data_IF_470188947646
#
_entry.id   IF_470188947646
#
_cell.length_a   1.000
_cell.length_b   1.000
_cell.length_c   1.000
_cell.angle_alpha   90.00
_cell.angle_beta   90.00
_cell.angle_gamma   90.00
#
_symmetry.space_group_name_H-M   'P 1'
#
loop_
_entity.id
_entity.type
_entity.pdbx_description
1 polymer ?
#
# COMPACT_ATOMS: atom_id res chain seq x y z
N UNK A 1 -33.07 -50.43 -31.42
CA UNK A 1 -34.29 -50.49 -32.21
C UNK A 1 -35.42 -49.53 -31.66
N UNK A 2 -35.80 -48.41 -32.15
CA UNK A 2 -37.14 -47.68 -31.99
C UNK A 2 -37.13 -47.59 -30.42
N UNK A 3 -36.88 -46.41 -29.66
CA UNK A 3 -37.96 -44.77 -29.73
C UNK A 3 -39.05 -44.47 -29.14
N UNK A 4 -39.23 -43.77 -28.40
CA UNK A 4 -40.24 -42.90 -27.93
C UNK A 4 -39.80 -41.97 -27.00
N UNK A 5 -39.60 -40.92 -27.97
CA UNK A 5 -40.55 -39.68 -28.02
C UNK A 5 -41.24 -38.38 -26.74
N UNK A 6 -40.79 -37.82 -26.50
CA UNK A 6 -41.42 -37.07 -24.87
C UNK A 6 -41.42 -35.32 -26.01
N UNK A 7 -42.21 -34.57 -25.36
CA UNK A 7 -42.99 -33.50 -25.95
C UNK A 7 -42.27 -32.80 -25.55
N UNK A 8 -41.78 -31.71 -26.80
CA UNK A 8 -41.25 -30.61 -26.71
C UNK A 8 -42.44 -29.38 -25.84
N UNK A 9 -41.96 -28.48 -25.25
CA UNK A 9 -42.90 -27.36 -25.01
C UNK A 9 -41.71 -25.92 -25.41
N UNK A 10 -42.33 -25.30 -26.20
CA UNK A 10 -42.34 -24.04 -26.74
C UNK A 10 -43.05 -23.07 -26.29
N UNK A 11 -42.22 -22.18 -25.43
CA UNK A 11 -43.15 -20.83 -24.80
C UNK A 11 -41.79 -19.81 -25.37
N UNK A 12 -42.72 -19.42 -26.46
CA UNK A 12 -42.56 -17.96 -26.93
C UNK A 12 -43.07 -16.91 -26.00
N UNK A 13 -42.18 -16.20 -25.18
CA UNK A 13 -42.57 -14.78 -24.55
C UNK A 13 -42.39 -13.78 -25.35
N UNK A 14 -42.86 -12.84 -25.62
CA UNK A 14 -43.19 -11.59 -26.66
C UNK A 14 -42.20 -10.46 -25.80
N UNK A 15 -41.68 -10.01 -26.42
CA UNK A 15 -40.70 -8.69 -26.41
C UNK A 15 -41.40 -7.74 -25.58
N UNK A 16 -40.56 -7.22 -24.31
CA UNK A 16 -41.30 -5.93 -23.90
C UNK A 16 -40.30 -5.05 -23.83
N UNK A 17 -40.50 -3.97 -24.92
CA UNK A 17 -39.70 -2.28 -24.77
C UNK A 17 -39.73 -1.96 -23.60
N UNK A 18 -38.46 -1.58 -22.93
CA UNK A 18 -38.39 -0.82 -21.52
C UNK A 18 -37.20 0.18 -22.01
N UNK A 19 -38.07 1.73 -22.10
CA UNK A 19 -37.48 2.92 -22.28
C UNK A 19 -36.17 2.71 -21.60
N UNK A 20 -35.27 3.52 -22.56
CA UNK A 20 -34.02 4.02 -21.90
C UNK A 20 -34.37 5.53 -21.58
N UNK A 21 -33.92 5.45 -20.34
CA UNK A 21 -34.04 6.15 -18.90
C UNK A 21 -32.27 6.90 -19.08
N UNK A 22 -31.97 7.83 -19.72
CA UNK A 22 -30.64 8.60 -19.30
C UNK A 22 -30.41 8.80 -17.74
N UNK A 23 -29.39 7.74 -17.67
CA UNK A 23 -28.18 8.64 -16.65
C UNK A 23 -27.25 9.20 -17.31
N UNK A 24 -27.92 10.30 -17.49
CA UNK A 24 -26.59 11.77 -17.41
C UNK A 24 -25.55 11.50 -16.27
N UNK A 25 -24.34 11.04 -16.56
CA UNK A 25 -23.10 11.18 -15.56
C UNK A 25 -22.97 12.75 -14.89
N UNK A 26 -22.51 12.51 -13.26
CA UNK A 26 -22.46 13.56 -12.72
C UNK A 26 -21.59 14.14 -13.14
N UNK A 27 -21.66 15.09 -13.54
CA UNK A 27 -20.48 16.27 -14.02
C UNK A 27 -20.07 16.66 -12.43
N UNK A 28 -19.03 15.77 -12.36
CA UNK A 28 -18.10 16.51 -10.76
C UNK A 28 -17.61 18.00 -10.60
N UNK A 29 -18.62 19.13 -10.36
CA UNK A 29 -17.85 20.28 -10.41
C UNK A 29 -16.69 20.44 -9.57
N UNK A 30 -15.95 21.06 -10.16
CA UNK A 30 -14.49 21.49 -9.23
C UNK A 30 -14.84 22.65 -7.96
N UNK A 31 -14.11 22.76 -6.94
CA UNK A 31 -13.88 23.21 -5.72
C UNK A 31 -14.52 22.60 -4.58
N UNK A 32 -13.95 22.06 -4.28
CA UNK A 32 -13.99 22.12 -2.40
C UNK A 32 -11.65 21.84 -1.98
N UNK A 33 -12.21 22.94 -2.10
CA UNK A 33 -10.28 22.73 -0.87
C UNK A 33 -10.78 22.71 0.74
N UNK A 34 -10.51 21.81 0.79
CA UNK A 34 -11.42 21.50 2.51
C UNK A 34 -9.60 21.52 2.61
N UNK A 35 -9.19 22.57 3.71
CA UNK A 35 -8.16 22.84 4.34
C UNK A 35 -7.97 21.36 5.34
N UNK A 36 -7.16 20.85 5.23
CA UNK A 36 -6.14 20.35 6.29
C UNK A 36 -5.99 21.73 7.76
N UNK A 37 -7.18 21.47 8.39
CA UNK A 37 -7.43 22.18 9.49
C UNK A 37 -7.91 21.82 10.78
N UNK A 38 -7.38 20.84 11.66
CA UNK A 38 -7.52 20.06 12.29
C UNK A 38 -6.93 20.52 13.63
N UNK A 39 -6.48 21.89 13.98
CA UNK A 39 -5.77 22.17 14.80
C UNK A 39 -7.21 22.68 16.10
N UNK A 40 -7.76 22.12 16.49
CA UNK A 40 -8.85 22.23 17.74
C UNK A 40 -8.07 23.45 18.54
N UNK A 41 -8.56 24.60 19.05
CA UNK A 41 -7.76 25.36 19.11
C UNK A 41 -7.66 25.18 20.50
N UNK A 42 -6.20 24.51 21.37
CA UNK A 42 -5.99 23.98 22.38
C UNK A 42 -6.20 25.20 23.59
N UNK A 43 -7.58 24.83 24.60
CA UNK A 43 -6.96 26.21 25.77
C UNK A 43 -5.96 25.53 26.58
N UNK A 44 -4.91 26.44 26.52
CA UNK A 44 -3.81 26.07 27.97
C UNK A 44 -4.24 26.98 29.37
N UNK A 45 -3.80 25.75 30.45
CA UNK A 45 -4.56 26.04 31.44
C UNK A 45 -3.35 26.78 32.24
N UNK A 46 -3.08 28.03 32.52
CA UNK A 46 -2.68 28.90 33.73
C UNK A 46 -2.42 28.83 34.90
N UNK A 47 -1.43 28.18 35.20
CA UNK A 47 -1.16 28.17 36.41
C UNK A 47 -0.72 29.61 37.42
N UNK A 48 -1.22 30.34 38.09
CA UNK A 48 -0.44 31.50 38.42
C UNK A 48 0.57 31.46 38.61
N UNK A 49 1.40 32.96 38.99
CA UNK A 49 2.76 32.98 39.19
C UNK A 49 3.40 32.42 38.60
N UNK A 50 4.23 32.58 37.43
CA UNK A 50 5.54 31.94 37.18
C UNK A 50 6.03 31.61 35.01
N UNK A 51 4.71 32.39 34.43
CA UNK A 51 6.25 32.20 32.87
C UNK A 51 5.88 31.15 32.31
N UNK A 52 5.14 29.88 33.13
CA UNK A 52 5.06 28.51 32.59
C UNK A 52 3.43 28.29 32.32
N UNK A 53 3.04 26.93 31.27
CA UNK A 53 2.13 26.66 31.37
C UNK A 53 1.57 25.61 30.95
N UNK A 54 0.23 24.46 31.70
CA UNK A 54 0.41 23.11 31.42
C UNK A 54 -0.44 22.73 29.83
N UNK A 55 0.05 22.10 29.38
CA UNK A 55 -0.82 21.27 28.51
C UNK A 55 -2.16 20.16 29.17
N UNK A 56 -3.46 20.65 28.99
CA UNK A 56 -4.40 18.97 29.40
C UNK A 56 -3.80 17.85 29.18
N UNK A 57 -3.90 16.87 29.51
CA UNK A 57 -3.70 15.84 29.69
C UNK A 57 -4.09 14.94 28.15
N UNK A 58 -3.10 14.56 27.44
CA UNK A 58 -3.60 13.57 26.49
C UNK A 58 -3.09 14.75 25.21
N UNK A 59 -2.49 15.63 25.39
CA UNK A 59 -2.58 16.68 24.42
C UNK A 59 -1.98 15.76 23.17
N UNK A 60 -2.05 16.36 21.56
CA UNK A 60 -1.79 15.83 21.18
C UNK A 60 -1.31 17.10 20.04
N UNK A 61 -0.38 16.95 18.91
CA UNK A 61 -0.03 17.91 18.42
C UNK A 61 0.78 17.17 17.14
N UNK A 62 0.44 17.89 15.52
CA UNK A 62 0.78 16.87 14.59
C UNK A 62 1.55 18.10 13.71
N UNK A 63 2.92 18.45 13.20
CA UNK A 63 3.45 18.88 12.47
C UNK A 63 3.95 18.76 11.71
N UNK A 64 3.32 19.00 9.71
CA UNK A 64 4.82 18.85 8.87
C UNK A 64 5.62 19.67 8.67
N UNK A 65 7.17 19.13 8.38
CA UNK A 65 8.44 20.13 8.76
C UNK A 65 9.02 21.35 8.58
N UNK A 66 7.24 22.11 8.19
CA UNK A 66 7.87 23.73 7.95
C UNK A 66 7.78 24.16 9.22
N UNK A 67 7.31 23.34 10.50
CA UNK A 67 7.85 24.44 11.49
C UNK A 67 8.99 24.07 12.46
N UNK A 68 10.25 24.62 12.95
CA UNK A 68 11.26 24.38 13.16
C UNK A 68 11.37 23.03 14.03
N UNK A 69 12.56 22.15 13.58
CA UNK A 69 12.77 20.90 14.18
C UNK A 69 12.55 20.54 15.91
N UNK A 70 11.79 20.25 16.44
CA UNK A 70 11.45 20.34 18.01
C UNK A 70 12.96 18.82 18.14
N UNK A 71 13.75 19.09 18.73
CA UNK A 71 14.85 18.06 19.99
C UNK A 71 14.58 16.83 19.58
N UNK A 72 15.56 15.57 19.17
CA UNK A 72 14.79 14.43 19.06
C UNK A 72 16.58 13.84 19.42
N UNK A 73 16.32 12.84 20.13
CA UNK A 73 17.64 11.49 19.85
C UNK A 73 17.39 10.89 18.53
N UNK A 74 18.09 11.01 18.27
CA UNK A 74 18.29 9.96 16.91
C UNK A 74 18.21 8.47 17.22
N UNK A 75 17.59 7.59 16.54
CA UNK A 75 17.02 6.24 16.73
C UNK A 75 18.08 5.55 15.07
N UNK A 76 18.49 4.64 15.29
CA UNK A 76 19.75 4.06 14.56
C UNK A 76 18.47 3.51 13.67
N UNK A 77 19.01 3.42 12.66
CA UNK A 77 17.70 2.62 11.68
C UNK A 77 17.70 0.86 11.82
N UNK A 78 16.40 0.27 12.66
CA UNK A 78 16.86 -1.32 12.55
C UNK A 78 15.61 -1.88 11.49
N UNK A 79 16.83 -3.21 10.85
CA UNK A 79 15.47 -4.14 10.15
C UNK A 79 13.88 -4.51 10.88
N UNK A 80 12.84 -4.16 9.88
CA UNK A 80 11.86 -4.70 10.68
C UNK A 80 11.06 -3.57 11.70
N UNK A 81 12.27 -2.23 11.99
CA UNK A 81 11.08 -1.28 12.47
C UNK A 81 10.58 -0.30 11.64
N UNK A 82 9.69 -0.90 11.21
CA UNK A 82 8.80 0.30 10.04
C UNK A 82 7.78 -0.18 10.17
N UNK A 83 6.79 0.69 9.40
CA UNK A 83 5.53 0.19 8.93
C UNK A 83 5.12 0.08 7.44
N UNK A 84 5.31 -0.78 6.66
CA UNK A 84 4.44 -0.51 5.12
C UNK A 84 3.82 -1.31 4.36
N UNK A 85 3.25 -0.32 3.78
CA UNK A 85 1.72 -0.38 3.52
C UNK A 85 1.68 -0.03 2.05
N UNK A 86 0.53 -0.13 1.27
CA UNK A 86 0.61 0.37 -0.10
C UNK A 86 -0.35 1.53 -0.11
N UNK A 87 1.02 2.72 -0.75
CA UNK A 87 1.18 3.83 -0.29
C UNK A 87 2.21 4.65 0.60
N UNK A 88 2.63 3.54 1.57
CA UNK A 88 3.09 4.43 2.57
C UNK A 88 4.55 3.58 3.54
N UNK A 89 5.20 4.26 3.87
CA UNK A 89 6.36 3.84 4.59
C UNK A 89 6.42 4.75 5.90
N UNK A 90 6.40 4.26 7.03
CA UNK A 90 6.56 4.75 8.46
C UNK A 90 7.72 4.10 8.94
N UNK A 91 8.53 5.06 9.34
CA UNK A 91 10.45 5.26 10.48
C UNK A 91 10.06 6.19 11.41
N UNK A 92 9.96 5.31 12.71
CA UNK A 92 10.64 6.40 13.58
C UNK A 92 12.32 6.89 13.45
N UNK A 93 12.86 8.12 13.26
CA UNK A 93 14.01 8.73 13.27
C UNK A 93 15.04 8.86 14.36
N UNK A 94 13.72 9.68 15.51
CA UNK A 94 13.69 10.00 16.34
C UNK A 94 13.12 10.48 17.85
N UNK A 95 13.54 10.55 19.10
CA UNK A 95 12.59 10.46 19.95
C UNK A 95 12.72 11.44 21.13
N UNK A 96 12.27 11.88 21.46
CA UNK A 96 12.45 13.00 23.20
C UNK A 96 11.45 12.87 24.02
N UNK A 97 11.70 12.44 25.02
CA UNK A 97 10.82 12.53 26.63
C UNK A 97 11.85 13.80 27.16
N UNK A 98 10.09 14.69 27.70
CA UNK A 98 10.55 16.02 28.31
C UNK A 98 9.30 16.63 29.29
N UNK A 99 9.56 16.63 30.78
CA UNK A 99 8.91 17.05 31.54
C UNK A 99 8.03 18.19 30.85
N UNK A 100 9.10 19.17 30.17
CA UNK A 100 8.53 20.69 29.54
C UNK A 100 9.67 21.07 28.44
N UNK A 101 8.82 21.75 27.35
CA UNK A 101 9.84 22.59 26.14
C UNK A 101 9.30 24.32 26.15
N UNK A 102 10.73 24.76 25.82
CA UNK A 102 10.53 26.11 25.64
C UNK A 102 9.70 26.50 24.95
N UNK A 103 8.20 27.40 25.30
CA UNK A 103 7.27 28.03 24.46
C UNK A 103 7.63 28.65 23.07
N UNK A 104 8.51 28.74 22.79
CA UNK A 104 9.27 29.26 21.49
C UNK A 104 9.23 28.05 20.23
N UNK A 105 9.58 26.46 21.35
CA UNK A 105 9.60 25.55 20.26
C UNK A 105 8.04 24.69 20.38
N UNK A 106 7.75 24.87 21.41
CA UNK A 106 6.29 24.61 21.53
C UNK A 106 5.36 25.31 20.16
N UNK A 107 5.39 27.13 20.26
CA UNK A 107 4.67 27.36 18.71
C UNK A 107 5.68 27.32 17.62
N UNK A 108 6.45 27.14 17.31
CA UNK A 108 7.06 26.53 16.22
C UNK A 108 6.86 24.81 15.83
N UNK A 109 6.34 24.53 16.40
CA UNK A 109 5.34 22.89 16.63
C UNK A 109 4.53 23.07 16.46
N UNK A 110 3.87 24.26 16.43
CA UNK A 110 2.42 24.73 15.79
C UNK A 110 1.45 24.65 17.30
N UNK A 111 2.35 24.79 18.27
CA UNK A 111 0.88 24.83 19.60
C UNK A 111 0.69 26.52 19.65
N UNK A 112 -0.70 26.66 20.01
CA UNK A 112 -1.64 27.86 19.86
C UNK A 112 -1.27 28.22 21.03
N UNK A 113 0.07 29.32 21.49
CA UNK A 113 -0.09 29.57 22.83
C UNK A 113 -0.86 31.05 22.62
N UNK A 114 -1.57 31.85 23.91
CA UNK A 114 -2.45 33.17 24.05
C UNK A 114 -1.64 34.06 23.57
N UNK A 115 -1.26 34.76 22.93
CA UNK A 115 -0.65 36.52 22.94
C UNK A 115 -1.23 37.06 23.96
N UNK A 116 0.22 37.53 24.58
CA UNK A 116 0.03 38.56 25.96
C UNK A 116 0.58 37.92 26.84
N UNK A 117 1.24 36.63 27.01
CA UNK A 117 1.54 36.43 27.91
C UNK A 117 2.99 35.76 27.65
N UNK A 118 4.22 36.12 28.52
CA UNK A 118 5.85 36.11 28.36
C UNK A 118 5.97 34.41 29.15
N UNK A 119 5.26 33.43 28.09
CA UNK A 119 5.47 32.39 28.27
C UNK A 119 6.80 31.64 28.19
N UNK A 120 7.63 31.31 28.99
CA UNK A 120 9.02 30.80 28.56
C UNK A 120 8.79 29.36 28.46
N UNK A 121 8.07 28.42 29.34
CA UNK A 121 7.71 26.90 29.16
C UNK A 121 6.43 26.42 29.45
N UNK A 122 6.70 25.61 28.42
CA UNK A 122 5.07 24.69 28.35
C UNK A 122 5.59 23.67 29.06
N UNK A 123 4.74 23.26 30.05
CA UNK A 123 5.19 21.97 30.68
C UNK A 123 3.88 20.66 30.27
N UNK A 124 4.05 19.42 30.62
CA UNK A 124 3.00 18.16 30.50
C UNK A 124 2.53 18.85 31.70
N UNK A 125 1.13 17.59 31.74
CA UNK A 125 0.09 17.54 33.06
C UNK A 125 0.74 16.99 34.05
N UNK A 126 0.20 17.20 35.07
CA UNK A 126 1.15 16.17 36.25
C UNK A 126 0.76 14.52 36.15
N UNK A 127 1.86 14.09 35.92
CA UNK A 127 2.34 12.41 36.00
C UNK A 127 2.21 12.16 34.24
N UNK A 128 2.78 12.36 33.93
CA UNK A 128 2.96 13.00 32.36
C UNK A 128 4.14 13.90 32.39
N UNK A 129 4.33 13.61 30.97
CA UNK A 129 5.90 13.37 29.92
C UNK A 129 5.46 14.13 28.31
N UNK A 130 5.93 15.60 27.79
CA UNK A 130 6.40 15.66 26.50
C UNK A 130 6.64 14.34 25.72
N UNK A 131 6.21 13.49 24.87
CA UNK A 131 6.86 12.80 23.89
C UNK A 131 7.06 13.94 22.34
N UNK A 132 8.40 13.57 21.84
CA UNK A 132 8.22 14.13 20.62
C UNK A 132 8.95 13.31 19.83
N UNK A 133 8.17 12.97 19.09
CA UNK A 133 8.93 11.82 17.98
C UNK A 133 8.90 12.49 16.37
N UNK A 134 10.04 12.00 15.49
CA UNK A 134 10.36 12.56 14.52
C UNK A 134 10.09 11.16 13.86
N UNK A 135 8.96 11.26 12.35
CA UNK A 135 8.82 10.36 11.99
C UNK A 135 9.29 10.56 10.36
N UNK A 136 10.00 9.27 9.76
CA UNK A 136 9.93 9.56 8.61
C UNK A 136 8.78 9.17 7.54
N UNK A 137 8.13 9.55 6.56
CA UNK A 137 7.14 9.20 5.68
C UNK A 137 7.83 9.42 4.47
N UNK A 138 7.48 7.65 3.57
CA UNK A 138 8.30 7.81 2.47
C UNK A 138 7.16 7.00 1.87
N UNK A 139 7.34 6.79 -0.09
CA UNK A 139 6.91 5.63 -0.42
C UNK A 139 7.34 4.60 -0.35
N UNK A 140 6.66 3.58 -0.60
CA UNK A 140 6.71 2.50 0.11
C UNK A 140 7.80 1.35 -1.40
N UNK A 141 8.62 0.69 -0.69
CA UNK A 141 9.90 0.01 -1.02
C UNK A 141 9.26 -0.97 -1.77
N UNK A 142 8.38 -1.84 -1.77
CA UNK A 142 7.61 -3.12 -1.92
C UNK A 142 6.62 -3.12 -2.91
N UNK A 143 5.92 -2.17 -2.24
CA UNK A 143 4.31 -2.25 -2.78
C UNK A 143 4.09 -1.48 -4.22
N UNK A 144 2.99 -1.88 -5.12
CA UNK A 144 2.97 -1.44 -6.11
C UNK A 144 2.49 0.34 -6.27
N UNK A 145 3.53 0.67 -6.94
CA UNK A 145 3.37 2.08 -6.75
C UNK A 145 2.08 3.13 -7.49
N UNK A 146 1.07 1.81 -8.23
CA UNK A 146 -0.19 2.00 -8.18
C UNK A 146 -0.97 1.88 -6.81
N UNK A 147 -1.66 2.94 -6.66
CA UNK A 147 -3.24 2.68 -5.60
C UNK A 147 -3.87 1.44 -5.83
N UNK A 148 -3.39 0.64 -4.62
CA UNK A 148 -3.80 -0.58 -4.18
C UNK A 148 -5.62 -0.02 -3.58
N UNK A 149 -6.78 -0.35 -4.46
CA UNK A 149 -7.93 0.30 -3.58
C UNK A 149 -7.92 -0.34 -2.61
N UNK A 150 -8.65 0.65 -1.48
CA UNK A 150 -9.17 0.40 -0.21
C UNK A 150 -9.11 1.11 0.68
N UNK A 151 -9.94 0.85 2.03
CA UNK A 151 -10.28 1.94 2.84
C UNK A 151 -8.63 2.05 3.65
N UNK A 152 -7.94 3.19 3.47
CA UNK A 152 -6.98 3.49 4.16
C UNK A 152 -7.15 4.16 5.50
N UNK A 153 -6.45 3.64 6.51
CA UNK A 153 -6.52 4.37 7.99
C UNK A 153 -5.02 4.47 8.56
N UNK A 154 -4.67 5.62 9.10
CA UNK A 154 -3.89 5.81 10.08
C UNK A 154 -4.47 6.87 11.06
N UNK A 155 -3.85 6.54 12.10
CA UNK A 155 -4.22 6.56 13.58
C UNK A 155 -3.17 6.61 14.71
N UNK A 156 -2.76 7.66 15.39
CA UNK A 156 -1.56 7.31 17.01
C UNK A 156 -2.69 6.85 17.93
N UNK A 157 -2.46 5.65 18.29
CA UNK A 157 -3.40 5.19 19.42
C UNK A 157 -2.47 5.25 21.15
N UNK A 158 -2.78 6.07 21.77
CA UNK A 158 -2.30 6.10 23.49
C UNK A 158 -3.01 5.10 24.09
N UNK A 159 -2.93 3.82 25.06
CA UNK A 159 -4.02 3.28 25.56
C UNK A 159 -4.73 2.26 24.66
N UNK A 160 -4.76 2.54 23.60
CA UNK A 160 -5.80 1.73 22.90
C UNK A 160 -6.63 2.92 21.88
N UNK A 161 -6.90 4.05 22.49
CA UNK A 161 -7.75 5.44 22.18
C UNK A 161 -6.96 5.88 20.95
N UNK A 162 -7.87 6.12 20.33
CA UNK A 162 -7.38 7.37 19.20
C UNK A 162 -6.64 8.69 19.96
N UNK A 163 -5.66 9.33 19.59
CA UNK A 163 -5.58 10.51 20.13
C UNK A 163 -5.32 11.51 18.57
N UNK A 164 -4.70 11.14 17.81
CA UNK A 164 -4.54 11.90 16.51
C UNK A 164 -4.29 11.25 15.25
N UNK A 165 -4.48 11.48 14.07
CA UNK A 165 -4.53 11.55 12.75
C UNK A 165 -3.72 12.32 11.82
N UNK A 166 -2.15 11.45 11.34
CA UNK A 166 -1.20 12.39 10.78
C UNK A 166 -1.67 12.57 9.81
N UNK A 167 -2.62 11.99 8.91
CA UNK A 167 -2.79 12.58 7.69
C UNK A 167 -4.86 11.68 7.31
N UNK A 168 -5.24 12.64 6.38
CA UNK A 168 -5.86 11.79 5.53
C UNK A 168 -5.23 11.59 3.91
N UNK A 169 -4.51 11.02 4.12
CA UNK A 169 -3.59 11.47 2.43
C UNK A 169 -3.99 9.57 1.76
N UNK A 170 -4.39 10.01 0.67
CA UNK A 170 -4.25 9.61 -0.47
C UNK A 170 -3.42 8.41 -0.65
N UNK A 171 -3.60 7.70 -1.19
CA UNK A 171 -2.39 6.70 -1.47
C UNK A 171 -0.98 6.99 -2.39
N UNK A 172 -1.16 8.31 -2.68
CA UNK A 172 0.02 9.16 -3.44
C UNK A 172 0.60 9.87 -2.57
N UNK A 173 1.56 9.13 -2.03
CA UNK A 173 2.81 9.91 -1.21
C UNK A 173 3.74 10.58 -2.15
N UNK A 174 3.60 12.02 -2.61
CA UNK A 174 4.38 12.61 -3.42
C UNK A 174 5.47 13.14 -2.33
N UNK A 175 6.75 11.98 -2.58
CA UNK A 175 7.63 12.53 -2.22
C UNK A 175 8.34 11.79 -0.53
N UNK A 176 9.34 11.74 0.30
CA UNK A 176 9.91 11.68 1.72
C UNK A 176 9.34 13.14 2.10
N UNK A 177 8.48 12.35 3.58
CA UNK A 177 8.10 13.63 3.99
C UNK A 177 8.52 13.60 5.65
N UNK A 178 8.70 13.81 6.35
CA UNK A 178 9.15 14.40 7.96
C UNK A 178 7.97 14.67 8.44
N UNK A 179 7.49 13.97 9.32
CA UNK A 179 6.66 14.30 10.37
C UNK A 179 7.07 14.47 11.89
N UNK A 180 6.54 16.06 12.66
CA UNK A 180 6.80 15.67 14.08
C UNK A 180 5.46 15.72 14.53
N UNK A 181 5.47 14.60 16.03
CA UNK A 181 4.37 14.80 16.59
C UNK A 181 4.92 14.59 17.90
N UNK A 182 4.12 15.71 18.37
CA UNK A 182 3.96 16.61 20.11
C UNK A 182 3.17 15.57 20.88
N UNK A 183 3.08 14.75 21.76
CA UNK A 183 1.90 14.41 22.38
C UNK A 183 2.72 14.12 23.88
N UNK A 184 1.39 14.17 24.70
CA UNK A 184 1.57 14.66 26.52
C UNK A 184 0.91 12.87 26.56
N UNK A 185 2.35 12.14 27.39
CA UNK A 185 2.27 10.72 27.74
C UNK A 185 2.43 10.05 29.11
N UNK A 186 2.12 9.63 29.25
CA UNK A 186 2.42 8.74 31.38
C UNK A 186 3.91 9.18 31.34
N UNK A 187 3.89 9.09 32.37
CA UNK A 187 5.54 8.86 32.87
C UNK A 187 6.05 7.44 32.86
N UNK A 188 5.19 6.14 32.89
CA UNK A 188 5.26 4.96 32.74
C UNK A 188 5.21 4.71 31.37
N UNK A 189 4.92 5.31 30.35
CA UNK A 189 4.38 4.76 28.88
C UNK A 189 5.69 4.03 28.78
N UNK A 190 5.15 2.64 28.42
CA UNK A 190 5.75 1.62 27.33
C UNK A 190 5.42 1.73 26.01
N UNK A 191 6.43 0.63 24.98
CA UNK A 191 6.31 0.71 23.53
C UNK A 191 5.15 0.52 23.09
N UNK A 192 4.60 -0.31 23.42
CA UNK A 192 2.83 -1.00 22.86
C UNK A 192 1.84 0.15 23.51
N UNK A 193 1.90 0.62 24.12
CA UNK A 193 0.84 1.85 24.88
C UNK A 193 0.99 3.03 24.17
N UNK A 194 1.75 3.79 23.33
CA UNK A 194 1.90 4.70 22.20
C UNK A 194 2.38 4.12 20.82
N UNK A 195 1.12 3.54 20.09
CA UNK A 195 1.53 3.44 18.76
C UNK A 195 1.33 4.27 17.50
N UNK A 196 1.65 4.24 16.54
CA UNK A 196 1.54 4.90 15.16
C UNK A 196 0.85 3.05 14.50
N UNK A 197 -0.86 3.44 14.41
CA UNK A 197 -1.49 2.48 13.65
C UNK A 197 -1.17 2.60 12.16
N UNK A 198 -0.84 1.81 11.28
CA UNK A 198 -1.63 2.10 9.52
C UNK A 198 -2.75 1.05 9.79
N UNK A 199 -3.42 1.15 8.41
CA UNK A 199 -4.22 -0.11 7.95
C UNK A 199 -5.07 0.31 6.78
N UNK A 200 -4.93 -1.09 5.72
CA UNK A 200 -5.73 -1.13 4.36
C UNK A 200 -6.37 -2.36 4.29
N UNK A 201 -7.71 -1.98 4.03
CA UNK A 201 -8.49 -2.98 4.21
C UNK A 201 -8.72 -4.29 5.21
N UNK A 202 -8.24 -4.00 6.48
CA UNK A 202 -8.29 -4.92 7.64
C UNK A 202 -7.22 -5.30 8.14
N UNK A 203 -6.33 -4.98 7.23
CA UNK A 203 -4.78 -5.37 7.47
C UNK A 203 -3.84 -4.19 8.24
N UNK A 204 -3.26 -4.84 9.44
CA UNK A 204 -2.88 -3.92 10.21
C UNK A 204 -1.46 -3.82 10.95
N UNK A 205 -0.58 -2.63 11.00
CA UNK A 205 0.48 -2.76 11.43
C UNK A 205 0.51 -1.47 12.39
N UNK A 206 1.35 -1.64 13.45
CA UNK A 206 1.59 -0.81 14.54
C UNK A 206 3.35 -0.96 14.81
N UNK A 207 3.22 0.28 14.81
CA UNK A 207 4.70 0.84 15.50
C UNK A 207 5.16 1.40 16.16
N UNK A 208 5.63 1.10 17.43
CA UNK A 208 5.90 2.12 18.47
C UNK A 208 6.25 3.44 18.46
N UNK A 209 6.43 4.59 19.10
CA UNK A 209 6.47 5.65 18.71
C UNK A 209 7.74 6.25 19.56
N UNK A 210 7.91 5.26 20.65
CA UNK A 210 9.35 5.50 21.52
C UNK A 210 10.22 4.96 20.64
N UNK A 211 10.59 3.84 20.58
CA UNK A 211 11.92 3.20 20.23
C UNK A 211 11.64 2.69 18.70
N UNK A 212 10.43 2.76 17.96
CA UNK A 212 10.33 2.06 16.16
C UNK A 212 10.58 0.71 16.31
N UNK A 213 10.18 0.00 17.51
CA UNK A 213 9.62 -1.40 17.04
C UNK A 213 8.25 -1.68 16.80
N UNK A 214 8.16 -2.40 16.12
CA UNK A 214 7.18 -2.97 15.27
C UNK A 214 6.27 -3.60 16.82
N UNK A 215 4.87 -3.44 17.11
CA UNK A 215 4.54 -4.01 18.61
C UNK A 215 3.43 -5.16 18.02
N UNK A 216 2.69 -4.97 16.80
CA UNK A 216 1.98 -5.89 16.04
C UNK A 216 1.41 -5.57 14.62
N UNK A 217 1.55 -6.51 13.99
CA UNK A 217 1.01 -6.35 12.38
C UNK A 217 0.57 -7.64 11.93
N UNK A 218 -0.37 -7.76 11.45
CA UNK A 218 -0.87 -9.33 10.58
C UNK A 218 -0.10 -9.47 9.06
N UNK A 219 0.92 -8.81 9.12
CA UNK A 219 2.00 -9.03 7.87
C UNK A 219 3.00 -9.78 9.11
N UNK A 220 3.22 -10.52 9.33
CA UNK A 220 4.43 -11.35 9.88
C UNK A 220 5.75 -11.08 9.51
N UNK A 221 6.13 -9.76 8.02
CA UNK A 221 7.54 -9.60 7.96
C UNK A 221 7.76 -8.65 6.90
N UNK A 222 8.87 -7.95 7.21
CA UNK A 222 9.04 -6.66 6.20
C UNK A 222 10.04 -7.19 5.18
N UNK A 223 8.89 -6.41 3.61
CA UNK A 223 9.66 -6.94 2.68
C UNK A 223 10.87 -6.66 2.51
N UNK A 224 11.99 -6.99 1.72
CA UNK A 224 13.21 -6.21 1.74
C UNK A 224 13.82 -6.18 0.38
N UNK A 225 14.32 -5.00 0.09
CA UNK A 225 14.79 -4.07 -1.20
C UNK A 225 13.95 -4.85 -2.57
N UNK A 226 12.89 -4.05 -2.78
CA UNK A 226 12.41 -4.74 -4.18
C UNK A 226 13.23 -5.06 -5.61
N UNK A 227 13.04 -6.32 -6.01
CA UNK A 227 14.72 -6.67 -6.79
C UNK A 227 13.99 -6.22 -8.38
N UNK A 228 14.62 -5.84 -8.74
CA UNK A 228 14.65 -4.82 -10.06
C UNK A 228 14.45 -6.39 -11.03
N UNK A 229 13.19 -6.39 -11.72
CA UNK A 229 12.34 -7.58 -12.52
C UNK A 229 13.33 -7.13 -14.21
N UNK A 230 13.94 -7.72 -15.02
CA UNK A 230 14.05 -7.69 -16.09
C UNK A 230 13.59 -8.71 -16.83
N UNK A 231 12.76 -8.64 -18.17
CA UNK A 231 12.04 -9.63 -18.64
C UNK A 231 13.15 -9.44 -19.94
N UNK A 232 13.77 -10.74 -20.20
CA UNK A 232 14.44 -10.91 -21.83
C UNK A 232 13.22 -10.38 -23.18
N UNK A 233 13.47 -9.37 -23.40
CA UNK A 233 12.55 -8.98 -24.77
C UNK A 233 12.35 -10.41 -25.94
N UNK A 234 11.40 -11.05 -25.90
CA UNK A 234 11.13 -11.92 -26.78
C UNK A 234 9.93 -11.28 -28.04
N UNK A 235 10.25 -11.66 -29.07
CA UNK A 235 8.87 -11.41 -29.79
C UNK A 235 8.66 -13.33 -30.05
N UNK A 236 7.44 -13.26 -30.17
CA UNK A 236 7.01 -14.80 -30.55
C UNK A 236 6.15 -14.56 -31.64
N UNK A 237 6.04 -15.51 -32.69
CA UNK A 237 5.00 -15.49 -33.81
C UNK A 237 5.26 -17.39 -33.69
N UNK A 238 3.83 -17.68 -33.65
CA UNK A 238 3.90 -19.02 -34.53
C UNK A 238 2.14 -19.19 -35.14
N UNK A 239 2.62 -20.14 -36.22
CA UNK A 239 1.48 -20.36 -37.06
C UNK A 239 1.65 -21.74 -36.80
N UNK A 240 -0.22 -22.04 -36.74
CA UNK A 240 -0.90 -23.07 -36.15
C UNK A 240 -0.69 -24.04 -37.55
N UNK A 241 -1.28 -25.47 -37.37
CA UNK A 241 -1.32 -26.52 -38.47
C UNK A 241 -2.08 -25.86 -39.34
N UNK A 242 -2.93 -24.83 -39.31
CA UNK A 242 -4.21 -24.14 -40.51
C UNK A 242 -3.38 -22.85 -40.79
N UNK A 243 -3.26 -22.14 -41.58
CA UNK A 243 -2.86 -20.81 -42.08
C UNK A 243 -3.35 -19.78 -41.80
N UNK A 244 -4.69 -20.07 -40.78
CA UNK A 244 -5.67 -19.23 -40.49
C UNK A 244 -5.14 -18.84 -38.86
N UNK A 245 -4.45 -20.21 -38.16
CA UNK A 245 -4.34 -20.11 -36.68
C UNK A 245 -3.10 -19.47 -36.26
N UNK A 246 -2.63 -18.56 -35.96
CA UNK A 246 -1.47 -17.82 -35.75
C UNK A 246 -1.63 -16.80 -34.32
N UNK A 247 -0.88 -16.79 -33.64
CA UNK A 247 -0.77 -15.94 -32.81
C UNK A 247 1.07 -15.93 -32.19
N UNK A 248 0.87 -14.04 -32.05
CA UNK A 248 1.93 -13.30 -31.80
C UNK A 248 1.79 -13.08 -30.15
N UNK A 249 3.20 -12.88 -29.92
CA UNK A 249 3.01 -11.89 -28.75
C UNK A 249 4.36 -11.46 -28.09
N UNK A 250 4.10 -10.80 -26.98
CA UNK A 250 5.62 -10.30 -26.18
C UNK A 250 5.41 -10.10 -24.99
N UNK A 251 6.59 -10.63 -24.19
CA UNK A 251 6.14 -10.08 -22.51
C UNK A 251 6.87 -8.93 -22.60
N UNK A 252 6.35 -8.02 -22.16
CA UNK A 252 6.97 -7.00 -22.36
C UNK A 252 7.40 -5.83 -21.27
N UNK A 253 7.12 -6.56 -20.22
CA UNK A 253 7.63 -6.13 -18.68
C UNK A 253 6.93 -7.13 -17.63
N UNK A 254 7.55 -6.91 -16.62
CA UNK A 254 7.39 -7.36 -15.47
C UNK A 254 7.39 -6.64 -14.05
N UNK A 255 6.60 -6.92 -13.08
CA UNK A 255 7.12 -6.06 -11.90
C UNK A 255 6.83 -6.96 -10.82
N UNK A 256 7.85 -6.90 -9.47
CA UNK A 256 7.29 -7.59 -8.34
C UNK A 256 6.95 -6.18 -7.45
N UNK A 257 5.57 -7.32 -6.61
CA UNK A 257 5.75 -6.70 -5.46
C UNK A 257 5.40 -7.78 -4.23
N UNK A 258 4.94 -7.57 -3.18
CA UNK A 258 4.63 -8.13 -2.26
C UNK A 258 3.05 -7.57 -1.89
N UNK A 259 2.30 -7.26 -2.83
CA UNK A 259 0.61 -7.07 -2.99
C UNK A 259 0.37 -7.14 -4.16
N UNK A 260 -0.69 -7.65 -4.70
CA UNK A 260 -1.45 -7.81 -6.00
C UNK A 260 -2.66 -6.36 -6.08
N UNK A 261 -3.02 -6.01 -6.98
CA UNK A 261 -3.86 -4.75 -7.32
C UNK A 261 -5.28 -5.07 -6.61
N UNK A 262 -5.43 -6.48 -6.60
CA UNK A 262 -6.76 -6.58 -5.81
C UNK A 262 -6.42 -6.84 -4.07
N UNK A 263 -5.24 -6.48 -3.38
CA UNK A 263 -4.86 -6.33 -1.72
C UNK A 263 -4.29 -7.94 -1.27
N UNK A 264 -4.30 -8.65 -2.78
CA UNK A 264 -3.85 -10.26 -2.03
C UNK A 264 -2.39 -10.22 -1.54
N UNK A 265 -2.02 -10.46 -0.73
CA UNK A 265 -0.34 -10.43 0.02
C UNK A 265 -0.03 -11.61 -0.50
N UNK A 266 1.27 -11.72 -0.40
CA UNK A 266 2.04 -12.74 -0.97
C UNK A 266 2.06 -13.25 0.86
N UNK A 267 3.02 -14.74 0.55
CA UNK A 267 2.74 -15.33 2.27
C UNK A 267 4.48 -14.85 2.84
N UNK A 268 4.76 -15.22 4.02
CA UNK A 268 5.65 -15.35 4.74
C UNK A 268 6.69 -16.07 3.36
N UNK A 269 8.08 -15.26 3.08
CA UNK A 269 8.92 -16.16 2.31
C UNK A 269 8.91 -15.88 0.94
N UNK A 270 7.75 -15.43 0.53
CA UNK A 270 7.55 -14.68 -1.07
C UNK A 270 7.41 -13.86 -1.09
N UNK A 271 7.40 -13.45 -2.66
CA UNK A 271 6.95 -12.19 -3.54
C UNK A 271 5.88 -12.77 -4.58
N UNK A 272 5.32 -11.47 -5.27
CA UNK A 272 4.22 -11.25 -5.98
C UNK A 272 5.37 -11.21 -6.93
N UNK A 273 4.87 -11.64 -8.46
CA UNK A 273 5.62 -11.27 -9.88
C UNK A 273 4.73 -11.28 -10.83
N UNK A 274 4.54 -9.85 -11.55
CA UNK A 274 3.64 -9.89 -12.45
C UNK A 274 4.68 -10.36 -13.50
N UNK A 275 3.55 -10.42 -15.13
CA UNK A 275 4.37 -10.47 -16.35
C UNK A 275 3.02 -9.80 -17.00
N UNK A 276 3.56 -8.71 -17.82
CA UNK A 276 2.49 -8.19 -18.48
C UNK A 276 3.22 -8.36 -20.19
N UNK A 277 1.48 -9.18 -20.28
CA UNK A 277 1.39 -10.14 -22.01
C UNK A 277 0.83 -9.64 -23.15
N UNK A 278 1.62 -9.42 -24.01
CA UNK A 278 0.49 -7.95 -25.58
C UNK A 278 0.67 -9.22 -26.09
N UNK A 279 -0.45 -9.79 -26.79
CA UNK A 279 -0.91 -10.76 -27.70
C UNK A 279 -1.46 -10.00 -28.86
N UNK A 280 -1.43 -10.67 -29.80
CA UNK A 280 -2.13 -10.18 -31.22
C UNK A 280 -2.37 -11.53 -31.74
N UNK A 281 -3.74 -11.31 -31.51
CA UNK A 281 -4.96 -12.38 -32.04
C UNK A 281 -5.39 -11.83 -33.93
N UNK A 282 -5.25 -12.73 -34.57
CA UNK A 282 -5.32 -13.32 -35.94
C UNK A 282 -6.05 -14.05 -36.78
N UNK A 283 -6.92 -14.86 -35.98
CA UNK A 283 -7.15 -15.91 -36.04
C UNK A 283 -7.94 -16.79 -34.52
N UNK A 284 -8.47 -17.73 -35.21
CA UNK A 284 -9.88 -18.64 -33.83
C UNK A 284 -8.76 -18.51 -33.02
N UNK A 285 -9.54 -18.40 -32.15
CA UNK A 285 -9.42 -18.55 -30.30
C UNK A 285 -8.93 -19.96 -30.15
N UNK A 286 -7.55 -20.71 -30.25
CA UNK A 286 -7.22 -21.66 -29.32
C UNK A 286 -6.82 -21.11 -27.50
N UNK A 287 -6.83 -21.74 -26.74
CA UNK A 287 -6.17 -22.03 -25.59
C UNK A 287 -5.19 -21.77 -25.20
N UNK A 288 -4.50 -20.60 -24.81
CA UNK A 288 -3.36 -20.51 -24.25
C UNK A 288 -3.06 -20.29 -22.43
N UNK A 289 -1.88 -20.94 -22.54
CA UNK A 289 -1.69 -20.60 -20.84
C UNK A 289 -0.59 -20.06 -20.38
N UNK A 290 -0.01 -19.44 -19.31
CA UNK A 290 1.34 -19.17 -18.68
C UNK A 290 1.70 -19.70 -17.56
N UNK A 291 2.52 -19.99 -17.38
CA UNK A 291 3.14 -20.43 -16.14
C UNK A 291 4.44 -19.98 -16.01
N UNK A 292 5.23 -19.91 -15.08
CA UNK A 292 6.54 -19.25 -14.34
C UNK A 292 7.36 -20.89 -14.24
N UNK A 293 8.04 -21.15 -14.40
CA UNK A 293 9.31 -22.35 -14.41
C UNK A 293 9.94 -21.45 -13.41
N UNK A 294 10.37 -21.92 -12.57
CA UNK A 294 11.12 -21.53 -11.01
C UNK A 294 12.67 -22.69 -11.11
N UNK A 295 13.74 -22.37 -10.72
CA UNK A 295 15.02 -22.75 -10.92
C UNK A 295 15.01 -24.03 -10.01
N UNK A 296 14.23 -24.71 -9.08
CA UNK A 296 13.71 -26.15 -8.93
C UNK A 296 13.28 -26.78 -9.81
N UNK A 297 13.05 -26.40 -10.62
CA UNK A 297 12.08 -26.50 -12.03
C UNK A 297 10.48 -27.23 -11.78
N UNK A 298 10.02 -26.38 -10.61
CA UNK A 298 8.86 -26.38 -10.25
C UNK A 298 7.99 -25.36 -10.83
N UNK A 299 6.60 -25.22 -11.51
CA UNK A 299 6.09 -24.20 -11.93
C UNK A 299 5.14 -23.56 -11.40
N UNK A 300 5.21 -22.54 -11.04
CA UNK A 300 4.43 -21.53 -10.50
C UNK A 300 3.04 -21.51 -11.48
N UNK A 301 1.68 -21.56 -10.93
CA UNK A 301 0.42 -21.14 -11.66
C UNK A 301 -0.36 -19.43 -11.45
N UNK A 302 -0.15 -18.65 -12.26
CA UNK A 302 -1.40 -17.44 -12.20
C UNK A 302 -2.11 -17.35 -11.24
N UNK A 303 -1.92 -16.57 -10.25
CA UNK A 303 -3.48 -16.41 -9.52
C UNK A 303 -4.63 -15.38 -10.35
N UNK A 304 -5.65 -15.65 -9.65
CA UNK A 304 -7.06 -15.33 -10.13
C UNK A 304 -7.35 -16.18 -11.86
N UNK A 305 -7.98 -14.94 -12.52
CA UNK A 305 -8.82 -15.38 -13.67
C UNK A 305 -7.37 -14.76 -14.80
N UNK A 306 -6.82 -15.96 -15.41
CA UNK A 306 -5.91 -15.05 -16.40
C UNK A 306 -6.46 -15.58 -17.85
N UNK A 307 -7.58 -15.82 -17.96
CA UNK A 307 -8.02 -16.01 -19.31
C UNK A 307 -7.50 -14.84 -20.42
N UNK A 308 -7.81 -13.33 -19.14
CA UNK A 308 -8.06 -12.08 -19.99
C UNK A 308 -6.08 -11.92 -20.37
N UNK A 309 -4.87 -12.29 -20.15
CA UNK A 309 -3.71 -12.40 -20.72
C UNK A 309 -3.33 -12.50 -21.98
N UNK A 310 -4.11 -13.24 -22.60
CA UNK A 310 -4.05 -13.78 -24.09
C UNK A 310 -5.63 -12.89 -24.89
N UNK A 311 -6.33 -12.18 -23.90
CA UNK A 311 -7.27 -11.42 -24.82
C UNK A 311 -6.70 -10.30 -25.24
N UNK A 312 -7.08 -9.83 -26.46
CA UNK A 312 -6.78 -9.11 -27.91
C UNK A 312 -6.69 -7.32 -26.74
N UNK A 313 -6.37 -7.12 -25.74
CA UNK A 313 -6.85 -6.05 -25.07
C UNK A 313 -5.50 -4.88 -25.36
N UNK A 314 -5.97 -3.37 -25.74
CA UNK A 314 -5.14 -2.49 -26.00
C UNK A 314 -4.54 -2.20 -24.60
N UNK A 315 -3.08 -2.65 -24.21
CA UNK A 315 -2.34 -2.56 -23.76
C UNK A 315 -1.90 -3.75 -23.43
N UNK A 316 -2.19 -4.77 -23.51
CA UNK A 316 -1.98 -6.19 -22.73
C UNK A 316 -2.65 -6.89 -21.70
N UNK A 317 -2.37 -8.31 -21.20
CA UNK A 317 -3.25 -8.57 -19.94
C UNK A 317 -1.71 -8.97 -19.27
N UNK A 318 -2.41 -8.65 -17.84
CA UNK A 318 -1.52 -8.85 -16.61
C UNK A 318 -1.71 -10.63 -15.85
N UNK A 319 -0.83 -11.07 -15.94
CA UNK A 319 -1.06 -12.55 -14.66
C UNK A 319 0.11 -12.07 -13.43
N UNK A 320 0.11 -12.98 -12.64
CA UNK A 320 0.41 -12.19 -11.15
C UNK A 320 0.69 -14.01 -10.53
N UNK A 321 2.13 -13.92 -10.05
CA UNK A 321 2.75 -15.49 -9.53
C UNK A 321 3.19 -15.65 -8.03
N UNK A 322 2.82 -16.08 -7.51
CA UNK A 322 3.87 -16.58 -6.13
C UNK A 322 4.85 -16.90 -5.90
N UNK A 323 5.81 -16.17 -6.17
CA UNK A 323 7.47 -17.15 -5.67
C UNK A 323 8.10 -16.80 -4.73
N UNK A 324 8.89 -18.17 -4.51
CA UNK A 324 10.21 -17.99 -3.09
C UNK A 324 10.99 -16.40 -3.37
N UNK A 325 11.04 -15.89 -2.05
CA UNK A 325 11.93 -14.65 -2.42
C UNK A 325 13.06 -14.29 -2.71
N UNK A 326 13.95 -15.69 -2.79
CA UNK A 326 15.24 -16.18 -2.88
C UNK A 326 15.38 -16.52 -4.62
N UNK A 327 14.03 -16.61 -5.65
CA UNK A 327 14.44 -16.27 -6.73
C UNK A 327 14.89 -16.14 -7.12
N UNK A 328 16.32 -16.13 -8.08
CA UNK A 328 17.33 -15.13 -8.30
C UNK A 328 16.87 -15.13 -9.79
N UNK A 329 16.15 -16.22 -10.50
CA UNK A 329 15.35 -16.36 -12.19
C UNK A 329 14.61 -17.16 -12.14
N UNK A 330 13.77 -16.56 -13.10
CA UNK A 330 12.31 -18.09 -13.92
C UNK A 330 12.37 -18.18 -14.65
N UNK A 331 11.96 -18.81 -15.91
CA UNK A 331 11.39 -18.75 -17.25
C UNK A 331 10.07 -18.66 -17.34
N UNK A 332 9.29 -18.10 -17.65
CA UNK A 332 8.35 -17.56 -18.54
C UNK A 332 7.91 -18.67 -19.28
N UNK A 333 6.77 -19.32 -19.34
CA UNK A 333 6.78 -20.45 -20.24
C UNK A 333 5.15 -19.93 -20.98
N UNK A 334 5.21 -19.82 -21.58
CA UNK A 334 3.93 -19.33 -22.81
C UNK A 334 3.15 -21.00 -23.63
N UNK A 335 2.47 -21.87 -23.19
CA UNK A 335 2.14 -22.86 -24.10
C UNK A 335 0.72 -22.22 -25.09
N UNK A 336 0.48 -22.68 -26.19
CA UNK A 336 -0.72 -22.37 -26.85
C UNK A 336 -0.96 -23.84 -27.54
N UNK A 337 -2.42 -24.41 -26.89
CA UNK A 337 -3.16 -25.09 -27.15
C UNK A 337 -4.12 -24.80 -27.79
N UNK A 338 -4.17 -25.94 -28.90
CA UNK A 338 -5.93 -26.28 -29.76
C UNK A 338 -6.19 -27.26 -29.65
N UNK A 339 -8.00 -27.63 -29.18
CA UNK A 339 -8.44 -28.90 -29.26
C UNK A 339 -7.60 -29.59 -28.57
N UNK A 340 -7.14 -29.04 -27.11
CA UNK A 340 -6.42 -30.44 -26.67
C UNK A 340 -4.89 -30.72 -26.85
N UNK A 341 -4.31 -30.08 -27.65
CA UNK A 341 -2.50 -30.33 -28.41
C UNK A 341 -1.82 -28.98 -28.30
N UNK A 342 -1.08 -29.31 -27.57
CA UNK A 342 -0.04 -28.63 -27.67
C UNK A 342 0.37 -27.77 -29.21
N UNK A 343 0.57 -26.88 -29.70
CA UNK A 343 0.90 -26.14 -30.48
C UNK A 343 2.52 -26.08 -30.51
N UNK A 344 2.91 -25.07 -29.76
CA UNK A 344 4.13 -24.47 -29.69
C UNK A 344 4.12 -24.10 -28.17
N UNK A 345 5.46 -23.97 -27.91
CA UNK A 345 5.93 -23.50 -26.06
C UNK A 345 6.83 -22.44 -26.20
N UNK A 346 6.67 -21.50 -25.64
CA UNK A 346 7.55 -20.29 -25.88
C UNK A 346 8.14 -20.34 -24.60
N UNK A 347 9.86 -20.11 -24.64
CA UNK A 347 10.27 -20.13 -23.30
C UNK A 347 11.46 -18.48 -23.01
N UNK A 348 10.63 -17.94 -22.09
CA UNK A 348 11.34 -16.01 -22.08
C UNK A 348 11.89 -16.07 -20.63
N UNK A 349 13.57 -15.97 -20.60
CA UNK A 349 14.13 -15.61 -19.51
C UNK A 349 13.38 -14.64 -18.77
N UNK A 350 13.55 -14.80 -17.20
CA UNK A 350 12.97 -13.38 -16.07
C UNK A 350 14.24 -13.39 -15.22
N UNK A 351 14.80 -12.21 -15.26
CA UNK A 351 15.81 -12.54 -14.17
C UNK A 351 15.70 -11.29 -13.16
N UNK A 352 15.94 -11.46 -11.72
CA UNK A 352 15.51 -10.91 -10.78
C UNK A 352 17.13 -10.45 -10.19
N UNK A 353 17.04 -8.71 -10.59
CA UNK A 353 18.34 -8.68 -9.69
C UNK A 353 17.91 -8.03 -8.36
N UNK A 354 19.14 -8.23 -7.79
CA UNK A 354 18.90 -7.45 -6.22
C UNK A 354 20.21 -6.52 -6.16
N UNK A 355 20.20 -5.08 -5.96
CA UNK A 355 20.93 -3.80 -5.82
C UNK A 355 21.91 -4.10 -4.21
#
# INVERSE_FOLDING_TARGET
>A
MATAAGPSRTTSGTGGTAASTGQSAPRWSRRAAFGVGGAGALALLLAGCGGSARLPARTVLLSEAGGGPLPTTGLAPQEGHLIELPGVRYQVRGVSLSESLPAQQAREAGLEIPDGEELEVVRAARGEQLLVVDLDRRPPSFLPTRPVPGTYLERVLLDGVEVARPGRSAPEVEGPRALQILISVPEDITPERIVLESSLDGITQRLSLLDGSRVSSDIEHVYAPRPDLEVAANWWQRTGSDPWTFLAGTVVAGTVAAVTPDGTWAAPGSLMVSLLVCTYPTGRPGTSTLGLVLPDGSTATPRGDHSRVFEAVEGGGEAWFEVPRETAGATARVELSAHGTVLATEEIAVTFTRE
#
